data_IF_962704855663
#
_entry.id   IF_962704855663
#
_cell.length_a   1.000
_cell.length_b   1.000
_cell.length_c   1.000
_cell.angle_alpha   90.00
_cell.angle_beta   90.00
_cell.angle_gamma   90.00
#
_symmetry.space_group_name_H-M   'P 1'
#
loop_
_entity.id
_entity.type
_entity.pdbx_description
1 polymer ?
#
# COMPACT_ATOMS: atom_id res chain seq x y z
N UNK A 1 5.68 -12.41 -11.57
CA UNK A 1 4.88 -14.01 -11.03
C UNK A 1 5.47 -14.96 -9.61
N UNK A 2 6.85 -15.45 -9.15
CA UNK A 2 7.29 -15.72 -8.50
C UNK A 2 6.70 -15.25 -6.97
N UNK A 3 7.56 -13.81 -6.85
CA UNK A 3 6.58 -13.32 -5.65
C UNK A 3 5.45 -13.32 -5.36
N UNK A 4 4.53 -13.34 -5.91
CA UNK A 4 2.66 -13.58 -5.54
C UNK A 4 2.72 -14.79 -5.12
N UNK A 5 2.99 -15.72 -5.66
CA UNK A 5 2.66 -16.90 -5.22
C UNK A 5 3.05 -17.48 -4.11
N UNK A 6 4.23 -17.13 -3.77
CA UNK A 6 5.19 -16.92 -2.63
C UNK A 6 4.94 -16.39 -1.43
N UNK A 7 3.99 -15.15 -1.58
CA UNK A 7 3.85 -14.24 -0.54
C UNK A 7 2.18 -13.54 -0.90
N UNK A 8 1.42 -14.71 -0.68
CA UNK A 8 -0.47 -14.81 -1.07
C UNK A 8 -0.53 -13.82 0.21
N UNK A 9 -1.40 -12.94 -0.10
CA UNK A 9 -2.43 -12.33 0.82
C UNK A 9 -2.17 -12.93 2.25
N UNK A 10 -1.91 -11.88 3.25
CA UNK A 10 -2.11 -11.81 4.57
C UNK A 10 -1.46 -13.44 4.67
N UNK A 11 -0.45 -13.53 4.29
CA UNK A 11 0.27 -14.83 4.88
C UNK A 11 2.02 -14.33 4.49
N UNK A 12 2.96 -14.67 5.71
CA UNK A 12 4.44 -14.61 5.96
C UNK A 12 4.56 -13.01 6.01
N UNK A 13 5.91 -12.95 5.76
CA UNK A 13 6.23 -11.58 6.26
C UNK A 13 6.35 -10.55 5.49
N UNK A 14 6.37 -10.67 4.47
CA UNK A 14 5.68 -9.68 3.57
C UNK A 14 4.27 -9.12 3.66
N UNK A 15 3.61 -9.67 5.10
CA UNK A 15 2.20 -8.95 5.14
C UNK A 15 2.06 -8.35 6.39
N UNK A 16 3.15 -8.99 7.52
CA UNK A 16 3.58 -8.54 8.21
C UNK A 16 3.69 -7.04 9.05
N UNK A 17 4.64 -5.98 8.34
CA UNK A 17 4.52 -4.49 8.78
C UNK A 17 3.55 -3.70 8.03
N UNK A 18 2.97 -2.84 8.53
CA UNK A 18 2.44 -1.95 7.59
C UNK A 18 2.78 -0.96 7.09
N UNK A 19 4.32 -0.54 7.51
CA UNK A 19 4.83 0.27 6.49
C UNK A 19 5.53 -0.67 5.44
N UNK A 20 6.09 -1.74 5.08
CA UNK A 20 6.30 -2.57 4.52
C UNK A 20 5.12 -2.97 3.46
N UNK A 21 4.12 -3.04 3.41
CA UNK A 21 2.61 -3.22 3.14
C UNK A 21 2.64 -1.71 2.26
N UNK A 22 2.68 -0.85 2.82
CA UNK A 22 2.85 0.81 2.08
C UNK A 22 3.80 0.30 0.97
N UNK A 23 5.12 0.84 1.43
CA UNK A 23 5.90 0.56 0.33
C UNK A 23 5.99 -0.01 -0.74
N UNK A 24 5.38 -1.28 -0.47
CA UNK A 24 4.78 -2.36 -1.91
C UNK A 24 3.64 -1.98 -2.51
N UNK A 25 2.67 -1.72 -2.04
CA UNK A 25 1.59 -0.76 -3.23
C UNK A 25 2.51 0.57 -3.81
N UNK A 26 2.92 1.64 -2.85
CA UNK A 26 3.13 2.39 -3.56
C UNK A 26 4.59 2.35 -5.02
N UNK A 27 5.25 1.33 -4.27
CA UNK A 27 6.66 0.61 -5.72
C UNK A 27 5.72 0.27 -6.53
N UNK A 28 4.83 -0.58 -6.53
CA UNK A 28 3.98 -1.48 -7.89
C UNK A 28 2.60 -0.06 -8.31
N UNK A 29 2.29 0.80 -7.63
CA UNK A 29 1.65 1.82 -8.23
C UNK A 29 2.41 2.56 -9.18
N UNK A 30 3.55 3.19 -9.12
CA UNK A 30 4.75 4.01 -9.57
C UNK A 30 5.17 2.69 -11.08
N UNK A 31 4.78 1.65 -10.81
CA UNK A 31 5.69 0.81 -11.54
C UNK A 31 4.46 0.52 -12.92
N UNK A 32 3.41 0.44 -11.85
CA UNK A 32 2.38 0.01 -13.21
C UNK A 32 1.66 1.84 -13.77
N UNK A 33 2.45 2.61 -13.91
CA UNK A 33 1.94 3.95 -14.45
C UNK A 33 3.35 3.98 -15.34
N UNK A 34 4.50 3.96 -15.18
CA UNK A 34 5.71 4.07 -16.02
C UNK A 34 5.76 2.45 -16.99
N UNK A 35 5.30 1.18 -16.61
CA UNK A 35 5.43 0.40 -17.39
C UNK A 35 4.80 -0.79 -17.72
N UNK A 36 3.53 -0.13 -16.82
CA UNK A 36 1.84 -1.21 -16.66
C UNK A 36 1.53 -1.85 -18.09
N UNK A 37 1.77 -1.06 -19.37
CA UNK A 37 1.12 -0.93 -20.58
C UNK A 37 1.82 -2.06 -21.10
N UNK A 38 2.92 -2.23 -20.86
CA UNK A 38 4.18 -3.03 -21.26
C UNK A 38 4.11 -4.48 -20.79
N UNK A 39 3.48 -4.87 -19.46
CA UNK A 39 3.23 -5.88 -18.57
C UNK A 39 2.52 -6.73 -19.47
N UNK A 40 2.25 -8.22 -19.26
CA UNK A 40 1.70 -9.02 -19.07
C UNK A 40 0.31 -9.40 -18.30
N UNK A 41 -1.02 -9.24 -19.21
CA UNK A 41 -2.51 -9.35 -18.17
C UNK A 41 -2.19 -10.19 -16.84
N UNK A 42 -2.01 -11.42 -17.20
CA UNK A 42 -1.32 -12.05 -15.98
C UNK A 42 -0.69 -11.00 -14.39
N UNK A 43 0.45 -10.30 -15.23
CA UNK A 43 1.55 -9.84 -13.80
C UNK A 43 0.36 -8.61 -13.43
N UNK A 44 0.03 -7.76 -14.69
CA UNK A 44 -1.22 -7.03 -13.81
C UNK A 44 -2.63 -7.18 -13.13
N UNK A 45 -2.49 -8.38 -13.20
CA UNK A 45 -4.04 -9.09 -12.69
C UNK A 45 -3.08 -9.38 -11.26
N UNK A 46 -1.84 -9.31 -11.15
CA UNK A 46 -1.45 -10.23 -9.92
C UNK A 46 -1.39 -9.03 -9.08
N UNK A 47 -0.75 -7.59 -9.88
CA UNK A 47 -0.56 -6.41 -8.93
C UNK A 47 -1.60 -5.83 -8.67
N UNK A 48 -2.80 -5.96 -9.16
CA UNK A 48 -3.95 -5.52 -8.93
C UNK A 48 -4.96 -6.19 -7.69
N UNK A 49 -4.18 -7.81 -7.52
CA UNK A 49 -4.57 -8.41 -6.66
C UNK A 49 -4.32 -8.11 -5.20
N UNK A 50 -2.77 -7.52 -5.08
CA UNK A 50 -1.81 -7.25 -3.89
C UNK A 50 -2.73 -5.57 -3.87
N UNK A 51 -3.03 -4.82 -4.66
CA UNK A 51 -2.72 -3.76 -4.66
C UNK A 51 -4.45 -3.95 -3.46
N UNK A 52 -5.23 -4.68 -4.23
CA UNK A 52 -6.71 -4.88 -3.44
C UNK A 52 -6.61 -4.85 -2.18
N UNK A 53 -5.28 -5.98 -1.52
CA UNK A 53 -5.33 -6.88 -0.71
C UNK A 53 -4.19 -5.72 0.46
N UNK A 54 -3.54 -4.85 0.03
CA UNK A 54 -3.12 -3.84 0.86
C UNK A 54 -4.09 -2.48 0.95
N UNK A 55 -5.04 -2.37 0.55
CA UNK A 55 -6.32 -1.64 0.53
C UNK A 55 -6.86 -1.94 1.65
N UNK A 56 -7.07 -3.41 1.66
CA UNK A 56 -7.76 -3.68 3.17
C UNK A 56 -6.88 -3.99 4.17
N UNK A 57 -5.80 -4.30 3.90
CA UNK A 57 -4.76 -4.39 5.60
C UNK A 57 -4.98 -2.74 6.00
N UNK A 58 -4.30 -2.09 5.35
CA UNK A 58 -3.53 -0.46 5.45
C UNK A 58 -4.73 -0.28 6.38
N UNK A 59 -5.37 0.52 6.65
CA UNK A 59 -6.38 0.95 7.66
C UNK A 59 -6.59 0.26 8.77
N UNK A 60 -6.68 -0.96 8.88
CA UNK A 60 -6.85 -2.13 10.09
C UNK A 60 -5.80 -1.76 11.34
N UNK A 61 -4.61 -1.73 11.17
CA UNK A 61 -3.42 -1.86 11.79
C UNK A 61 -2.09 -0.87 12.05
N UNK A 62 -2.61 0.62 12.16
CA UNK A 62 -2.10 2.12 11.99
C UNK A 62 -0.97 2.03 13.00
N UNK A 63 0.26 1.96 12.53
CA UNK A 63 1.24 2.28 13.68
C UNK A 63 1.10 3.25 14.97
N UNK A 64 1.27 3.09 15.87
CA UNK A 64 0.97 4.27 17.33
C UNK A 64 2.10 4.29 17.84
N UNK A 65 2.47 4.89 19.26
CA UNK A 65 2.92 5.31 19.93
C UNK A 65 4.50 5.52 19.27
N UNK A 66 5.63 4.76 19.53
CA UNK A 66 6.65 5.16 19.49
C UNK A 66 7.17 4.01 17.70
N UNK A 67 6.40 3.30 17.24
CA UNK A 67 6.24 3.19 15.83
C UNK A 67 5.24 4.61 14.74
N UNK A 68 4.64 5.88 15.72
CA UNK A 68 3.95 6.41 14.32
C UNK A 68 4.83 7.67 13.97
N UNK A 69 6.09 7.73 14.13
CA UNK A 69 6.85 8.49 13.22
C UNK A 69 7.15 8.08 11.57
N UNK A 70 8.35 7.40 11.44
CA UNK A 70 8.31 6.81 9.87
C UNK A 70 7.13 5.69 9.39
N UNK A 71 7.00 5.01 10.46
CA UNK A 71 5.70 3.96 9.73
C UNK A 71 4.18 4.50 9.46
N UNK A 72 3.84 5.04 10.69
CA UNK A 72 2.71 5.86 10.02
C UNK A 72 2.62 7.20 8.93
N UNK A 73 3.30 7.41 8.45
CA UNK A 73 3.30 8.87 7.67
C UNK A 73 3.58 7.73 6.24
N UNK A 74 4.48 6.88 6.62
CA UNK A 74 4.24 5.42 4.74
C UNK A 74 3.55 4.85 4.97
N UNK A 75 2.48 5.06 6.01
CA UNK A 75 0.86 3.42 5.62
C UNK A 75 0.20 4.29 5.29
N UNK A 76 -0.26 5.76 5.45
CA UNK A 76 -1.04 6.92 5.32
C UNK A 76 -1.08 7.07 3.67
N UNK A 77 0.42 7.02 3.41
CA UNK A 77 0.95 7.31 2.13
C UNK A 77 0.48 6.47 1.49
N UNK A 78 0.77 5.24 1.79
CA UNK A 78 0.68 3.93 1.15
C UNK A 78 -1.44 3.36 0.56
N UNK A 79 -1.93 3.66 1.84
CA UNK A 79 -3.36 3.99 1.64
C UNK A 79 -4.08 5.26 0.99
N UNK A 80 -3.16 6.19 0.85
CA UNK A 80 -4.26 6.97 0.18
C UNK A 80 -4.04 6.71 -1.45
N UNK A 81 -2.57 6.61 -1.63
CA UNK A 81 -2.23 6.28 -3.02
C UNK A 81 -2.88 4.80 -3.83
N UNK A 82 -2.96 4.09 -2.66
CA UNK A 82 -3.99 2.77 -3.19
C UNK A 82 -4.99 2.58 -3.66
N UNK A 83 -5.72 3.93 -2.08
CA UNK A 83 -7.14 4.17 -2.94
C UNK A 83 -7.44 5.16 -4.13
N UNK A 84 -6.41 5.90 -4.34
CA UNK A 84 -6.84 6.76 -5.89
C UNK A 84 -6.45 5.51 -6.81
N UNK A 85 -5.35 4.65 -6.64
CA UNK A 85 -4.92 3.52 -7.86
C UNK A 85 -6.22 2.99 -8.07
N UNK A 86 -6.95 2.55 -7.14
CA UNK A 86 -8.38 1.92 -7.39
C UNK A 86 -9.78 3.00 -7.54
N UNK A 87 -9.39 4.11 -7.62
CA UNK A 87 -10.65 4.80 -8.13
C UNK A 87 -11.55 5.43 -6.97
N UNK A 88 -11.20 5.14 -5.52
CA UNK A 88 -11.95 5.53 -4.19
C UNK A 88 -11.52 6.48 -3.78
N UNK A 89 -12.40 6.92 -2.78
CA UNK A 89 -12.18 8.49 -2.26
C UNK A 89 -11.25 8.05 -1.27
N UNK A 90 -9.78 8.20 -0.95
CA UNK A 90 -9.34 7.97 0.13
C UNK A 90 -8.81 9.09 1.55
N UNK A 91 -10.37 9.98 1.38
CA UNK A 91 -10.24 10.84 2.43
C UNK A 91 -9.81 11.00 3.86
N UNK A 92 -10.61 9.92 3.99
CA UNK A 92 -9.83 9.75 5.84
C UNK A 92 -8.44 9.42 6.06
N UNK A 93 -7.70 8.50 4.77
CA UNK A 93 -6.32 9.00 4.57
C UNK A 93 -5.35 10.28 4.86
N UNK A 94 -6.28 11.03 3.69
CA UNK A 94 -5.42 12.08 3.37
C UNK A 94 -5.58 13.13 4.37
N UNK A 95 -6.78 13.04 5.11
CA UNK A 95 -6.87 14.29 6.58
C UNK A 95 -5.83 13.41 7.78
N UNK A 96 -5.63 12.45 7.53
CA UNK A 96 -4.27 11.73 8.73
C UNK A 96 -3.97 12.06 8.11
N UNK A 97 -3.17 11.82 6.92
CA UNK A 97 -1.19 11.96 6.30
C UNK A 97 -1.51 13.43 6.83
N UNK A 98 -2.21 14.23 6.59
CA UNK A 98 -2.12 15.84 6.49
C UNK A 98 -1.98 16.03 7.73
N UNK A 99 -3.04 15.53 8.82
CA UNK A 99 -2.71 15.75 10.53
C UNK A 99 -1.06 15.70 11.06
N UNK A 100 -0.48 14.09 10.09
CA UNK A 100 0.92 13.70 10.79
C UNK A 100 1.68 13.95 10.29
N UNK A 101 2.00 14.56 8.98
CA UNK A 101 3.47 15.36 8.14
C UNK A 101 2.99 16.81 9.03
N UNK A 102 2.57 17.12 9.81
CA UNK A 102 2.02 18.66 10.41
C UNK A 102 3.23 18.26 11.69
N UNK A 103 2.98 17.49 11.92
CA UNK A 103 3.56 17.16 13.42
C UNK A 103 5.33 17.01 13.68
N UNK A 104 5.69 17.06 12.36
CA UNK A 104 7.14 17.03 12.29
C UNK A 104 7.61 18.23 11.81
#
# INVERSE_FOLDING_TARGET
>A
DSWHSANPPFRGVGWASGIEVALRAISLIVIMDLVGDRLGAATRQQVGEILAASAYWLPRFPSQFSSANNHLVAELAGEYLTGLALGTAPDAARGALQAEARKQ
#
